data_IF_362511968871
#
_entry.id   IF_362511968871
#
_cell.length_a   1.000
_cell.length_b   1.000
_cell.length_c   1.000
_cell.angle_alpha   90.00
_cell.angle_beta   90.00
_cell.angle_gamma   90.00
#
_symmetry.space_group_name_H-M   'P 1'
#
loop_
_entity.id
_entity.type
_entity.pdbx_description
1 polymer ?
#
# COMPACT_ATOMS: atom_id res chain seq x y z
N UNK A 1 6.38 12.38 -10.68
CA UNK A 1 6.55 11.18 -11.61
C UNK A 1 5.89 11.29 -12.34
N UNK A 2 5.61 9.95 -13.42
CA UNK A 2 4.58 9.74 -14.77
C UNK A 2 2.72 9.38 -13.68
N UNK A 3 3.41 8.29 -12.88
CA UNK A 3 2.35 8.27 -11.86
C UNK A 3 1.73 9.14 -11.20
N UNK A 4 2.26 10.67 -10.94
CA UNK A 4 1.38 11.12 -10.08
C UNK A 4 0.72 12.64 -11.39
N UNK A 5 0.91 12.20 -12.77
CA UNK A 5 0.95 13.12 -13.41
C UNK A 5 -0.80 12.33 -14.05
N UNK A 6 -0.24 10.91 -14.38
CA UNK A 6 -1.75 10.07 -14.80
C UNK A 6 -2.87 10.39 -14.05
N UNK A 7 -2.48 10.30 -12.55
CA UNK A 7 -4.11 10.54 -11.86
C UNK A 7 -4.86 11.40 -11.68
N UNK A 8 -4.04 12.89 -12.03
CA UNK A 8 -4.41 13.35 -12.02
C UNK A 8 -5.12 14.45 -13.12
N UNK A 9 -4.92 13.16 -14.31
CA UNK A 9 -6.12 13.28 -15.44
C UNK A 9 -6.84 12.35 -15.56
N UNK A 10 -7.17 11.07 -14.92
CA UNK A 10 -8.09 10.26 -15.13
C UNK A 10 -8.18 9.65 -13.34
N UNK A 11 -8.74 9.37 -12.24
CA UNK A 11 -8.88 8.97 -11.31
C UNK A 11 -8.95 7.89 -11.32
N UNK A 12 -8.29 7.17 -10.32
CA UNK A 12 -8.53 5.17 -10.33
C UNK A 12 -10.01 4.70 -9.75
N UNK A 13 -10.24 3.49 -10.48
CA UNK A 13 -11.79 3.00 -10.03
C UNK A 13 -11.11 3.01 -8.60
N UNK A 14 -12.79 3.28 -7.44
CA UNK A 14 -12.17 2.66 -6.52
C UNK A 14 -12.59 1.00 -6.08
N UNK A 15 -11.19 0.30 -5.60
CA UNK A 15 -11.40 -0.57 -5.54
C UNK A 15 -11.67 -1.14 -4.16
N UNK A 16 -12.90 -1.96 -4.42
CA UNK A 16 -14.09 -2.10 -3.55
C UNK A 16 -13.64 -3.07 -2.64
N UNK A 17 -14.10 -3.25 -1.08
CA UNK A 17 -14.35 -4.19 -0.39
C UNK A 17 -15.53 -5.11 0.30
N UNK A 18 -15.45 -6.14 0.38
CA UNK A 18 -16.76 -6.73 1.03
C UNK A 18 -17.64 -5.81 1.69
N UNK A 19 -18.81 -5.68 1.88
CA UNK A 19 -19.46 -4.77 2.82
C UNK A 19 -19.37 -4.91 4.41
N UNK A 20 -19.50 -6.32 4.37
CA UNK A 20 -19.36 -7.30 5.52
C UNK A 20 -17.34 -6.61 6.02
N UNK A 21 -16.43 -5.88 5.29
CA UNK A 21 -15.21 -5.72 5.88
C UNK A 21 -15.12 -4.10 5.79
N UNK A 22 -16.42 -3.05 5.69
CA UNK A 22 -15.98 -2.11 5.01
C UNK A 22 -15.52 -1.03 6.19
N UNK A 23 -15.91 -1.53 7.53
CA UNK A 23 -15.88 -0.75 8.64
C UNK A 23 -14.56 -0.75 8.75
N UNK A 24 -13.55 -1.81 8.45
CA UNK A 24 -12.13 -1.92 8.75
C UNK A 24 -11.51 -0.57 7.66
N UNK A 25 -11.81 -0.23 6.77
CA UNK A 25 -11.35 0.78 5.48
C UNK A 25 -11.77 1.95 6.51
N UNK A 26 -13.29 1.94 7.29
CA UNK A 26 -13.44 3.13 7.57
C UNK A 26 -12.65 3.42 9.08
N UNK A 27 -12.10 2.62 9.92
CA UNK A 27 -11.54 2.77 10.64
C UNK A 27 -10.10 3.09 10.89
N UNK A 28 -9.48 2.01 9.62
CA UNK A 28 -8.35 2.85 9.20
C UNK A 28 -8.08 4.40 9.15
N UNK A 29 -9.01 4.81 7.82
CA UNK A 29 -9.03 6.23 7.08
C UNK A 29 -9.39 7.08 8.17
N UNK A 30 -9.88 6.56 9.01
CA UNK A 30 -10.55 7.85 10.14
C UNK A 30 -9.05 7.73 11.09
N UNK A 31 -8.43 7.04 11.16
CA UNK A 31 -6.71 7.22 11.81
C UNK A 31 -5.79 8.04 10.98
N UNK A 32 -6.02 7.15 10.03
CA UNK A 32 -4.61 7.75 8.76
C UNK A 32 -4.95 9.32 8.97
N UNK A 33 -5.93 9.59 8.25
CA UNK A 33 -6.54 11.10 7.79
C UNK A 33 -6.76 12.07 8.81
N UNK A 34 -7.18 11.34 10.36
CA UNK A 34 -7.24 12.37 11.27
C UNK A 34 -6.01 13.03 11.95
N UNK A 35 -4.64 11.98 11.89
CA UNK A 35 -3.43 12.39 12.19
C UNK A 35 -3.22 12.92 11.38
N UNK A 36 -3.08 13.34 10.29
CA UNK A 36 -2.71 14.37 8.99
C UNK A 36 -3.60 15.79 9.12
N UNK A 37 -5.17 15.79 9.81
CA UNK A 37 -5.50 16.88 10.44
C UNK A 37 -7.09 16.78 9.61
N UNK A 38 -6.96 15.58 8.79
CA UNK A 38 -8.26 15.72 7.59
C UNK A 38 -9.81 15.47 8.64
N UNK A 39 -10.34 16.19 7.95
CA UNK A 39 -11.53 16.02 8.52
C UNK A 39 -12.03 14.82 7.50
N UNK A 40 -13.76 14.10 8.26
CA UNK A 40 -14.46 13.00 7.88
C UNK A 40 -15.23 13.41 6.57
N UNK A 41 -15.57 14.40 6.43
CA UNK A 41 -16.36 15.54 5.39
C UNK A 41 -14.84 16.27 4.23
N UNK A 42 -14.20 16.49 4.54
CA UNK A 42 -12.84 16.81 3.64
C UNK A 42 -12.51 16.01 2.74
N UNK A 43 -13.53 15.85 1.68
CA UNK A 43 -13.29 14.69 0.31
C UNK A 43 -12.01 15.48 -0.70
N UNK A 44 -11.94 17.08 -0.47
CA UNK A 44 -10.61 17.86 -1.25
C UNK A 44 -9.14 16.78 -0.42
N UNK A 45 -8.95 17.39 0.99
CA UNK A 45 -8.20 16.76 2.10
C UNK A 45 -7.70 15.40 1.61
N UNK A 46 -8.79 14.18 1.65
CA UNK A 46 -8.91 13.21 1.45
C UNK A 46 -8.04 12.71 0.25
N UNK A 47 -8.52 12.89 -0.51
CA UNK A 47 -7.86 13.24 -2.12
C UNK A 47 -6.25 13.66 -1.88
N UNK A 48 -6.12 14.58 -1.40
CA UNK A 48 -4.91 15.16 -1.28
C UNK A 48 -3.94 14.52 -0.71
N UNK A 49 -4.24 13.82 0.54
CA UNK A 49 -3.68 12.87 0.75
C UNK A 49 -3.64 11.19 0.54
N UNK A 50 -4.29 10.93 -0.55
CA UNK A 50 -4.45 9.93 -1.22
C UNK A 50 -3.27 10.11 -2.45
N UNK A 51 -3.23 11.27 -2.71
CA UNK A 51 -2.15 11.65 -4.26
C UNK A 51 -0.61 11.22 -4.05
N UNK A 52 -0.59 11.31 -2.52
CA UNK A 52 0.82 11.13 -2.16
C UNK A 52 1.15 9.87 -2.38
N UNK A 53 0.63 8.49 -2.66
CA UNK A 53 0.97 7.91 -3.32
C UNK A 53 1.03 7.30 -4.76
N UNK A 54 1.29 8.11 -5.94
CA UNK A 54 1.42 8.18 -6.47
C UNK A 54 2.76 9.34 -6.87
N UNK A 55 3.31 9.97 -6.00
CA UNK A 55 4.37 10.41 -5.97
C UNK A 55 5.36 9.46 -4.69
N UNK A 56 5.05 8.21 -4.35
CA UNK A 56 5.68 7.22 -3.25
C UNK A 56 6.09 7.74 -2.50
N UNK A 57 4.89 8.84 -1.51
CA UNK A 57 5.20 9.77 -0.38
C UNK A 57 6.75 10.29 -0.40
N UNK A 58 7.10 10.42 -1.61
CA UNK A 58 8.12 11.55 -1.45
C UNK A 58 9.86 10.37 -0.86
N UNK A 59 9.83 8.97 -0.76
CA UNK A 59 10.56 8.42 -0.93
C UNK A 59 11.29 8.20 -1.44
N UNK A 60 12.72 8.32 -1.18
CA UNK A 60 13.89 8.28 -2.01
C UNK A 60 14.62 7.11 -2.85
N UNK A 61 14.02 6.05 -2.65
CA UNK A 61 13.60 5.00 -3.59
C UNK A 61 12.04 4.25 -3.69
N UNK A 62 11.89 3.83 -4.58
CA UNK A 62 10.74 3.31 -5.07
C UNK A 62 11.12 1.66 -5.73
N UNK A 63 10.06 1.28 -5.59
CA UNK A 63 10.16 -0.39 -6.58
C UNK A 63 8.67 -0.75 -6.53
N UNK A 64 8.63 -1.53 -7.43
CA UNK A 64 7.05 -2.23 -8.15
C UNK A 64 7.90 -3.59 -7.93
N UNK A 65 6.70 -4.60 -7.23
CA UNK A 65 6.94 -6.02 -7.37
C UNK A 65 5.44 -6.74 -7.98
N UNK A 66 6.62 -7.35 -8.51
CA UNK A 66 5.57 -8.48 -9.99
C UNK A 66 5.31 -9.17 -9.87
N UNK A 67 4.76 -10.27 -10.10
CA UNK A 67 4.73 -11.84 -10.12
C UNK A 67 4.27 -12.29 -11.79
N UNK A 68 4.41 -13.30 -12.42
CA UNK A 68 4.62 -13.66 -13.87
C UNK A 68 2.70 -13.70 -13.61
N UNK A 69 2.25 -14.08 -14.69
CA UNK A 69 1.01 -13.77 -14.92
C UNK A 69 0.01 -15.08 -14.90
N UNK A 70 1.03 -16.80 -15.15
CA UNK A 70 0.77 -17.59 -15.04
C UNK A 70 0.71 -18.56 -13.69
N UNK A 71 1.35 -17.51 -12.79
CA UNK A 71 1.66 -18.04 -11.11
C UNK A 71 -0.02 -17.36 -10.36
N UNK A 72 -0.22 -18.70 -9.78
CA UNK A 72 -1.13 -18.86 -8.90
C UNK A 72 -1.29 -18.22 -7.80
N UNK A 73 -2.25 -18.54 -7.05
CA UNK A 73 -2.48 -18.15 -5.81
C UNK A 73 -1.23 -18.99 -4.21
N UNK A 74 -0.80 -19.84 -4.96
CA UNK A 74 -0.17 -20.52 -4.12
C UNK A 74 1.58 -19.54 -3.85
N UNK A 75 1.64 -19.20 -5.84
CA UNK A 75 2.44 -18.21 -5.47
C UNK A 75 2.87 -17.18 -5.46
N UNK A 76 2.01 -16.41 -5.59
CA UNK A 76 1.80 -15.15 -4.37
C UNK A 76 1.80 -15.12 -3.05
N UNK A 77 1.95 -16.13 -2.06
CA UNK A 77 2.31 -16.40 -1.04
C UNK A 77 3.33 -16.14 -0.97
N UNK A 78 3.96 -16.85 -2.29
CA UNK A 78 5.52 -16.87 -1.70
C UNK A 78 6.37 -15.44 -2.21
N UNK A 79 5.73 -14.93 -2.96
CA UNK A 79 5.95 -13.28 -3.53
C UNK A 79 5.42 -12.30 -1.98
N UNK A 80 4.84 -13.34 -1.18
CA UNK A 80 4.04 -11.83 0.08
C UNK A 80 5.09 -12.05 1.20
N UNK A 81 5.67 -13.50 1.40
CA UNK A 81 6.79 -14.21 2.08
C UNK A 81 7.96 -13.58 1.67
N UNK A 82 8.13 -13.23 0.70
CA UNK A 82 9.39 -12.75 0.00
C UNK A 82 9.70 -11.08 0.91
N UNK A 83 8.43 -10.46 0.05
CA UNK A 83 7.93 -9.17 0.63
C UNK A 83 8.49 -8.73 1.98
N UNK A 84 7.28 -9.29 2.34
CA UNK A 84 7.67 -9.28 3.89
C UNK A 84 9.17 -9.58 4.31
N UNK A 85 9.72 -10.59 3.62
CA UNK A 85 11.30 -10.22 4.50
C UNK A 85 12.00 -9.83 4.55
N UNK A 86 11.74 -8.80 3.38
CA UNK A 86 12.26 -7.60 2.11
C UNK A 86 12.02 -6.50 3.77
N UNK A 87 10.41 -6.03 3.99
CA UNK A 87 10.60 -4.99 4.71
C UNK A 87 11.10 -5.03 6.24
N UNK A 88 11.15 -6.51 7.19
CA UNK A 88 11.70 -6.89 8.35
C UNK A 88 13.01 -6.16 8.40
N UNK A 89 13.96 -6.83 7.05
CA UNK A 89 15.14 -6.71 6.89
C UNK A 89 15.74 -5.28 7.19
N UNK A 90 14.99 -4.28 6.51
CA UNK A 90 14.65 -3.04 6.10
C UNK A 90 14.75 -2.34 7.82
N UNK A 91 13.72 -2.93 8.53
CA UNK A 91 13.16 -2.43 10.05
C UNK A 91 14.09 -2.98 10.70
N UNK A 92 15.13 -4.05 10.21
CA UNK A 92 16.14 -3.91 11.57
C UNK A 92 17.45 -3.27 11.14
N UNK A 93 17.69 -2.50 10.01
CA UNK A 93 18.66 -1.67 9.52
C UNK A 93 18.36 0.10 10.01
N UNK A 94 17.20 -0.18 10.54
CA UNK A 94 16.75 1.20 10.98
C UNK A 94 16.21 2.40 9.19
N UNK A 95 15.62 1.08 8.75
CA UNK A 95 15.07 1.98 7.35
C UNK A 95 13.63 1.45 6.81
N UNK A 96 12.86 2.40 7.09
CA UNK A 96 11.03 2.87 6.78
C UNK A 96 11.32 1.88 5.42
N UNK A 97 9.59 1.41 5.18
CA UNK A 97 9.04 1.13 4.22
C UNK A 97 7.32 1.29 4.27
N UNK A 98 6.97 1.24 2.91
CA UNK A 98 5.27 1.73 2.88
C UNK A 98 5.22 0.59 1.16
N UNK A 99 4.65 -0.22 1.78
CA UNK A 99 3.77 -0.79 0.48
C UNK A 99 2.20 -0.54 0.36
N UNK A 100 2.25 -0.27 -1.08
CA UNK A 100 1.17 0.95 -1.82
C UNK A 100 0.46 -0.23 -2.86
N UNK A 101 -0.86 -0.75 -2.48
CA UNK A 101 -1.50 -0.81 -3.86
C UNK A 101 -2.08 0.13 -5.21
N UNK A 102 -1.93 1.21 -4.76
CA UNK A 102 -2.21 2.33 -5.25
C UNK A 102 -1.29 2.64 -6.71
N UNK A 103 0.00 2.33 -6.92
CA UNK A 103 0.15 2.02 -8.66
C UNK A 103 0.17 0.91 -9.26
N UNK A 104 -0.40 -0.35 -9.06
CA UNK A 104 -1.47 -1.31 -9.77
C UNK A 104 -2.18 -0.81 -10.40
N UNK A 105 -2.91 0.12 -9.92
CA UNK A 105 -4.23 1.24 -10.48
C UNK A 105 -3.59 1.82 -12.01
N UNK A 106 -2.45 2.04 -12.58
CA UNK A 106 -2.13 2.50 -13.62
C UNK A 106 -0.71 1.35 -14.02
N UNK A 107 -1.18 0.45 -14.35
CA UNK A 107 -0.52 -0.79 -14.89
C UNK A 107 0.19 -0.53 -15.84
N UNK A 108 -0.84 0.35 -16.90
CA UNK A 108 0.29 0.63 -18.62
C UNK A 108 1.02 1.63 -18.36
N UNK A 109 0.88 2.58 -17.36
CA UNK A 109 1.68 4.13 -17.00
C UNK A 109 3.24 3.50 -16.30
N UNK A 110 3.34 2.49 -15.47
CA UNK A 110 4.03 1.49 -14.88
C UNK A 110 4.96 1.19 -15.83
N UNK A 111 4.16 0.23 -16.41
CA UNK A 111 5.06 -0.64 -17.44
C UNK A 111 5.99 0.20 -18.38
N UNK A 112 5.18 1.09 -19.02
CA UNK A 112 5.89 1.91 -19.67
C UNK A 112 7.34 2.53 -19.61
N UNK A 113 6.86 3.27 -18.15
CA UNK A 113 8.32 3.83 -17.51
C UNK A 113 9.41 2.85 -17.12
N UNK A 114 9.18 2.15 -16.73
CA UNK A 114 9.84 0.79 -16.13
C UNK A 114 10.15 -0.53 -17.23
N UNK A 115 9.83 -0.18 -18.20
CA UNK A 115 9.75 -1.64 -19.29
C UNK A 115 9.77 -2.82 -18.63
N UNK A 116 8.50 -2.87 -18.10
CA UNK A 116 7.97 -4.16 -16.99
C UNK A 116 7.40 -5.17 -18.24
N UNK A 117 8.26 -6.39 -18.54
CA UNK A 117 7.53 -7.22 -19.51
C UNK A 117 5.85 -7.26 -19.41
N UNK A 118 5.14 -7.59 -20.61
CA UNK A 118 3.51 -8.37 -20.17
C UNK A 118 3.37 -9.05 -19.12
N UNK A 119 4.33 -10.15 -19.62
CA UNK A 119 4.26 -11.60 -18.68
C UNK A 119 4.14 -11.60 -16.97
N UNK A 120 4.51 -10.42 -17.00
CA UNK A 120 4.62 -9.84 -15.17
C UNK A 120 3.47 -9.01 -14.94
N UNK A 121 2.67 -9.84 -14.04
CA UNK A 121 1.77 -8.77 -13.14
C UNK A 121 1.89 -7.48 -12.17
N UNK A 122 1.62 -6.81 -11.72
CA UNK A 122 2.40 -5.64 -10.93
C UNK A 122 1.07 -5.93 -9.59
N UNK A 123 2.13 -6.26 -8.84
CA UNK A 123 1.05 -6.75 -7.26
C UNK A 123 1.00 -5.40 -6.44
N UNK A 124 2.10 -4.75 -6.65
CA UNK A 124 1.87 -3.28 -5.75
C UNK A 124 3.78 -2.78 -6.23
N UNK A 125 3.35 -1.47 -5.47
CA UNK A 125 5.01 -0.83 -5.04
C UNK A 125 5.15 -0.75 -3.70
N UNK A 126 6.07 -0.36 -3.56
CA UNK A 126 7.05 -0.59 -2.50
C UNK A 126 8.00 0.76 -2.03
N UNK A 127 7.90 1.48 -1.01
CA UNK A 127 8.72 2.67 -1.05
C UNK A 127 9.16 2.27 -0.24
N UNK A 128 10.95 3.17 0.01
CA UNK A 128 11.73 2.54 0.96
C UNK A 128 12.49 4.01 1.27
N UNK A 129 12.74 4.23 2.31
CA UNK A 129 13.82 5.87 3.06
C UNK A 129 13.50 5.69 4.25
N UNK A 130 13.80 6.94 5.31
CA UNK A 130 13.59 6.87 6.36
C UNK A 130 12.33 7.77 6.54
N UNK A 131 11.11 7.68 7.65
CA UNK A 131 10.08 8.21 7.77
C UNK A 131 10.52 9.97 8.53
N UNK A 132 9.64 11.00 8.23
CA UNK A 132 9.56 12.50 8.90
C UNK A 132 9.38 11.80 10.07
N UNK A 133 10.20 12.13 10.68
CA UNK A 133 9.74 12.42 12.48
C UNK A 133 8.42 12.70 13.01
N UNK A 134 8.61 14.12 11.93
CA UNK A 134 7.50 15.40 12.30
C UNK A 134 5.98 15.20 11.92
N UNK A 135 6.28 14.14 11.07
CA UNK A 135 4.76 13.26 10.15
C UNK A 135 3.55 12.96 11.21
N UNK A 136 2.78 13.01 12.00
CA UNK A 136 2.42 12.49 12.63
C UNK A 136 1.89 10.80 12.22
N UNK A 137 1.09 11.06 10.93
CA UNK A 137 0.69 9.66 10.58
C UNK A 137 1.85 8.65 10.32
N UNK A 138 2.98 8.83 10.56
CA UNK A 138 4.02 7.83 10.40
C UNK A 138 3.96 6.88 12.04
N UNK A 139 3.07 7.82 13.09
CA UNK A 139 3.65 6.50 13.96
C UNK A 139 2.21 6.50 14.75
N UNK A 140 1.37 6.17 14.02
CA UNK A 140 0.09 5.69 14.44
C UNK A 140 0.05 3.80 14.63
N UNK A 141 -0.49 4.04 15.92
CA UNK A 141 -0.88 2.15 16.30
C UNK A 141 -2.48 2.05 15.98
N UNK A 142 -1.67 0.92 14.48
CA UNK A 142 -2.51 0.28 14.14
C UNK A 142 -3.42 -0.58 14.94
N UNK A 143 -4.65 -1.24 15.07
CA UNK A 143 -4.88 -2.14 15.77
C UNK A 143 -4.92 -3.40 15.28
N UNK A 144 -4.71 -4.60 15.67
CA UNK A 144 -5.10 -6.08 15.19
C UNK A 144 -6.05 -6.56 16.15
N UNK A 145 -7.10 -8.07 15.37
CA UNK A 145 -7.75 -7.83 15.73
C UNK A 145 -6.74 -9.35 16.74
N UNK A 146 -7.76 -9.80 17.84
CA UNK A 146 -7.52 -10.78 19.05
C UNK A 146 -6.39 -12.19 18.09
N UNK A 147 -5.96 -12.59 18.46
CA UNK A 147 -5.46 -13.91 17.88
C UNK A 147 -6.41 -14.65 17.89
N UNK A 148 -7.31 -14.79 18.49
CA UNK A 148 -8.29 -15.84 18.84
C UNK A 148 -9.57 -15.28 17.89
N UNK A 149 -9.58 -14.51 16.56
CA UNK A 149 -10.24 -14.17 16.17
C UNK A 149 -10.12 -14.47 14.73
N UNK A 150 -8.75 -15.42 14.67
CA UNK A 150 -7.74 -15.73 12.96
C UNK A 150 -7.62 -16.78 13.37
N UNK A 151 -7.11 -17.58 14.89
CA UNK A 151 -6.44 -18.98 15.02
C UNK A 151 -7.49 -19.53 16.16
N UNK A 152 -7.41 -20.73 15.48
CA UNK A 152 -8.56 -21.98 16.39
C UNK A 152 -7.93 -22.73 16.83
N UNK A 153 -7.51 -23.38 18.00
CA UNK A 153 -7.01 -24.00 18.83
C UNK A 153 -7.60 -24.71 18.71
N UNK A 154 -7.24 -26.37 18.88
CA UNK A 154 -7.29 -27.52 18.97
C UNK A 154 -6.71 -28.38 19.78
N UNK A 155 -7.14 -29.00 21.74
CA UNK A 155 -6.11 -29.54 22.38
C UNK A 155 -6.75 -30.92 22.14
N UNK A 156 -5.68 -32.23 21.91
CA UNK A 156 -5.93 -33.53 22.22
C UNK A 156 -6.76 -33.55 23.33
#
# INVERSE_FOLDING_TARGET
AALAAAVRQSRPPTMGIPESHSHLRRQLGALVYGAMGVARDDAEGRWNAQLRNWDFFRAPVAGIVCMHRDLGLPDALGVGMFLQTLLLALTDRGIDSCVQVSTALYPDVTREVLDIPDDLDLLCGICIGYADPTFAANFLDIPRNAVTDNVTSYDD
#
